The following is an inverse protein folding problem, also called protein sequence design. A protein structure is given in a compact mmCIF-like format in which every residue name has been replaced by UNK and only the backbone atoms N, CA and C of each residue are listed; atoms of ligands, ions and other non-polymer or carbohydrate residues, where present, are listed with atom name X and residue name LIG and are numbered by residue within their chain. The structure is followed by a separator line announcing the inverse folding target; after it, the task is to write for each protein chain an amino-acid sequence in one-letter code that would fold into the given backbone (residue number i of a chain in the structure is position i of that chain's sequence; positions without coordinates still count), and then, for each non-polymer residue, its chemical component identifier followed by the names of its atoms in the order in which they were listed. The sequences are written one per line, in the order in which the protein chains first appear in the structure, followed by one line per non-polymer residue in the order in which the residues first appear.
data_IF_170713903423
#
_entry.id   IF_170713903423
#
_cell.length_a   1.000
_cell.length_b   1.000
_cell.length_c   1.000
_cell.angle_alpha   90.00
_cell.angle_beta   90.00
_cell.angle_gamma   90.00
#
_symmetry.space_group_name_H-M   'P 1'
#
loop_
_entity.id
_entity.type
_entity.pdbx_description
1 polymer ?
#
# COMPACT_ATOMS: atom_id res chain seq x y z
N UNK A 1 10.42 5.60 -21.43
CA UNK A 1 9.58 6.26 -20.12
C UNK A 1 9.12 4.65 -19.89
N UNK A 2 9.07 4.36 -18.22
CA UNK A 2 8.33 3.94 -17.62
C UNK A 2 6.83 4.29 -17.17
N UNK A 3 6.07 3.19 -17.05
CA UNK A 3 4.80 3.05 -16.87
C UNK A 3 4.11 3.09 -15.44
N UNK A 4 3.88 3.77 -15.11
CA UNK A 4 3.59 3.80 -13.38
C UNK A 4 2.05 2.41 -13.56
N UNK A 5 1.47 1.76 -12.33
CA UNK A 5 0.62 0.78 -12.78
C UNK A 5 0.03 1.05 -10.98
N UNK A 6 -1.24 0.49 -11.03
CA UNK A 6 -1.75 -0.40 -9.71
C UNK A 6 -1.21 -2.07 -9.56
N UNK A 7 -1.51 -2.47 -8.84
CA UNK A 7 -1.23 -4.26 -8.53
C UNK A 7 -2.63 -5.12 -9.23
N UNK A 8 -3.52 -4.32 -9.65
CA UNK A 8 -4.72 -4.95 -10.26
C UNK A 8 -4.86 -4.90 -11.80
N UNK A 9 -4.38 -3.69 -12.27
CA UNK A 9 -3.41 -3.49 -14.00
C UNK A 9 -2.22 -3.48 -13.93
N UNK A 10 -1.35 -4.42 -13.26
CA UNK A 10 -0.20 -4.97 -13.52
C UNK A 10 -0.46 -6.27 -14.34
N UNK A 11 0.59 -6.06 -16.08
CA UNK A 11 0.52 -7.53 -16.78
C UNK A 11 1.71 -8.23 -16.84
N UNK A 12 2.68 -9.28 -16.42
CA UNK A 12 4.05 -9.44 -16.64
C UNK A 12 4.04 -9.71 -18.22
N UNK A 13 3.22 -9.98 -18.99
CA UNK A 13 3.09 -10.48 -20.55
C UNK A 13 3.49 -8.93 -21.92
N UNK A 14 3.83 -7.78 -20.69
CA UNK A 14 4.46 -6.49 -21.99
C UNK A 14 5.98 -6.60 -22.23
N UNK A 15 5.92 -6.30 -23.19
CA UNK A 15 7.63 -5.91 -23.30
C UNK A 15 8.13 -5.07 -22.73
N UNK A 16 7.69 -4.08 -22.25
CA UNK A 16 7.83 -2.72 -21.67
C UNK A 16 8.17 -2.51 -20.16
N UNK A 17 9.25 -2.05 -19.96
CA UNK A 17 9.15 -1.86 -18.26
C UNK A 17 8.48 -1.28 -17.77
N UNK A 18 8.24 -1.14 -16.64
CA UNK A 18 6.58 -0.75 -15.38
C UNK A 18 7.29 -0.48 -14.01
N UNK A 19 6.83 0.58 -13.36
CA UNK A 19 6.41 0.68 -11.90
C UNK A 19 5.64 0.46 -11.28
N UNK A 20 5.24 -0.62 -10.30
CA UNK A 20 4.49 -1.11 -9.78
C UNK A 20 4.23 0.15 -8.32
N UNK A 21 3.01 1.46 -7.98
CA UNK A 21 3.75 2.38 -7.02
C UNK A 21 2.62 2.03 -6.31
N UNK A 22 3.27 1.87 -4.92
CA UNK A 22 2.64 1.74 -3.37
C UNK A 22 2.98 2.28 -2.23
N UNK A 23 2.03 2.67 -1.37
CA UNK A 23 1.70 4.20 -0.48
C UNK A 23 1.25 2.87 0.46
N UNK A 24 1.94 2.76 1.80
CA UNK A 24 1.90 1.98 3.20
C UNK A 24 1.07 3.38 4.13
N UNK A 25 -0.13 3.30 4.51
CA UNK A 25 -0.51 4.90 4.85
C UNK A 25 -0.79 4.24 6.65
N UNK A 26 0.27 4.57 6.84
CA UNK A 26 0.55 4.59 8.96
C UNK A 26 0.34 5.34 9.40
N UNK A 27 -0.14 7.28 9.01
CA UNK A 27 0.49 7.74 9.83
C UNK A 27 -0.66 8.80 9.40
N UNK A 28 -0.95 9.12 8.04
CA UNK A 28 -1.79 10.24 7.81
C UNK A 28 -2.81 9.77 6.15
N UNK A 29 -3.90 9.93 6.44
CA UNK A 29 -4.70 9.57 5.05
C UNK A 29 -4.97 10.81 4.55
N UNK A 30 -4.32 12.30 4.89
CA UNK A 30 -4.29 13.47 4.87
C UNK A 30 -3.36 13.12 3.36
N UNK A 31 -2.16 13.01 4.20
CA UNK A 31 -1.04 13.09 3.51
C UNK A 31 -1.02 12.18 2.06
N UNK A 32 -1.85 10.93 2.76
CA UNK A 32 -2.19 9.91 1.81
C UNK A 32 -2.74 10.70 0.47
N UNK A 33 -3.89 11.30 0.49
CA UNK A 33 -4.58 12.27 -0.14
C UNK A 33 -3.94 13.39 -1.00
N UNK A 34 -2.89 14.13 -0.50
CA UNK A 34 -2.11 15.19 -1.20
C UNK A 34 -1.35 14.26 -2.10
N UNK A 35 -0.67 13.08 -1.55
CA UNK A 35 -0.28 12.24 -3.04
C UNK A 35 -0.91 12.24 -3.93
N UNK A 36 -1.89 10.82 -3.83
CA UNK A 36 -2.84 10.85 -4.71
C UNK A 36 -3.41 11.64 -5.74
N UNK A 37 -3.32 13.02 -5.18
CA UNK A 37 -3.83 14.51 -6.03
C UNK A 37 -2.65 14.52 -6.83
N UNK A 38 -1.37 14.93 -6.59
CA UNK A 38 -0.19 14.86 -7.18
C UNK A 38 0.15 13.61 -8.39
N UNK A 39 -0.20 12.43 -7.97
CA UNK A 39 -0.26 11.21 -9.02
C UNK A 39 -1.34 11.58 -9.84
N UNK A 40 -2.71 11.72 -9.79
CA UNK A 40 -3.68 11.96 -10.43
C UNK A 40 -3.49 13.50 -11.31
N UNK A 41 -2.67 13.98 -10.79
CA UNK A 41 -2.83 15.04 -11.78
C UNK A 41 -1.26 15.15 -12.88
N UNK A 42 -0.88 13.68 -12.77
CA UNK A 42 0.24 13.27 -13.88
C UNK A 42 0.23 12.10 -14.30
N UNK A 43 -0.99 11.81 -14.19
CA UNK A 43 -1.76 10.70 -15.22
C UNK A 43 -0.62 8.93 -14.45
N UNK A 44 -0.34 9.34 -13.18
CA UNK A 44 -0.25 8.11 -12.54
C UNK A 44 -0.86 7.47 -11.67
N UNK A 45 -1.09 6.18 -11.68
CA UNK A 45 -1.79 5.35 -10.97
C UNK A 45 -1.11 4.45 -9.87
N UNK A 46 -1.28 4.34 -8.83
CA UNK A 46 -1.03 3.40 -7.72
C UNK A 46 -2.10 2.99 -6.56
N UNK A 47 -1.40 2.22 -5.60
CA UNK A 47 -2.21 1.35 -4.54
C UNK A 47 -1.87 1.81 -2.94
N UNK A 48 -3.31 2.31 -2.43
CA UNK A 48 -3.28 2.77 -1.18
C UNK A 48 -3.36 1.53 0.00
N UNK A 49 -2.68 1.37 0.98
CA UNK A 49 -2.38 0.53 2.11
C UNK A 49 -2.99 0.99 2.94
N UNK A 50 -4.24 0.66 3.34
CA UNK A 50 -5.15 1.21 4.44
C UNK A 50 -4.97 0.44 5.46
N UNK A 51 -4.39 0.67 6.82
CA UNK A 51 -4.47 -0.27 8.05
C UNK A 51 -5.72 -0.05 9.14
N UNK A 52 -6.58 -0.66 9.74
CA UNK A 52 -7.36 -0.59 10.46
C UNK A 52 -7.09 -0.13 12.20
N UNK A 53 -6.18 -0.50 12.09
CA UNK A 53 -5.53 -0.50 13.41
C UNK A 53 -4.21 0.46 13.83
N UNK A 54 -4.42 1.29 12.89
CA UNK A 54 -3.48 2.34 13.22
C UNK A 54 -3.67 3.26 14.32
N UNK A 55 -2.41 3.89 14.73
CA UNK A 55 -2.58 4.88 16.21
C UNK A 55 -2.50 5.95 15.87
N UNK A 56 -2.30 6.35 14.71
CA UNK A 56 -2.59 8.14 14.37
C UNK A 56 -3.59 8.58 13.39
N UNK A 57 -4.27 7.70 12.63
CA UNK A 57 -5.74 8.04 11.96
C UNK A 57 -7.02 6.91 12.42
N UNK A 58 -8.21 7.68 12.33
CA UNK A 58 -9.17 6.41 12.48
C UNK A 58 -9.78 6.22 11.16
N UNK A 59 -9.79 5.37 10.00
CA UNK A 59 -10.65 4.63 9.26
C UNK A 59 -11.27 5.02 8.88
N UNK A 60 -13.01 4.58 10.26
CA UNK A 60 -14.15 4.77 10.66
C UNK A 60 -14.43 6.38 10.67
N UNK A 61 -13.34 7.57 10.67
CA UNK A 61 -14.15 9.03 10.74
C UNK A 61 -14.58 8.92 9.16
N UNK A 62 -15.66 9.97 9.43
CA UNK A 62 -16.44 10.45 8.26
C UNK A 62 -15.47 11.06 7.11
N UNK A 63 -14.75 11.89 7.70
CA UNK A 63 -13.66 12.58 6.30
C UNK A 63 -12.21 11.91 6.13
N UNK A 64 -11.95 10.40 7.04
CA UNK A 64 -10.83 9.55 6.34
C UNK A 64 -11.72 9.02 5.24
N UNK A 65 -13.15 8.31 5.83
CA UNK A 65 -13.67 7.78 4.52
C UNK A 65 -14.40 8.69 3.13
N UNK A 66 -14.19 9.70 3.37
CA UNK A 66 -14.38 10.60 2.20
C UNK A 66 -12.70 10.65 1.37
N UNK A 67 -11.65 11.17 2.33
CA UNK A 67 -10.58 11.42 1.59
C UNK A 67 -10.09 9.47 0.99
N UNK A 68 -10.53 8.68 1.46
CA UNK A 68 -9.94 7.13 0.84
C UNK A 68 -10.63 7.19 -0.07
N UNK A 69 -12.36 7.24 -0.38
CA UNK A 69 -13.32 7.40 -1.46
C UNK A 69 -12.78 8.49 -2.47
N UNK A 70 -12.20 9.54 -2.21
CA UNK A 70 -11.75 10.42 -3.17
C UNK A 70 -10.22 10.05 -3.57
N UNK A 71 -9.36 9.06 -2.93
CA UNK A 71 -8.19 8.13 -3.85
C UNK A 71 -9.31 7.43 -4.62
N UNK A 72 -9.78 6.51 -4.48
CA UNK A 72 -10.94 5.60 -5.51
C UNK A 72 -10.72 6.39 -6.70
N UNK A 73 -11.86 7.22 -6.78
CA UNK A 73 -12.62 8.44 -7.41
C UNK A 73 -11.78 9.15 -8.11
N UNK A 74 -10.34 9.07 -8.03
CA UNK A 74 -9.24 9.43 -8.58
C UNK A 74 -8.21 8.42 -9.86
N UNK A 75 -8.96 7.46 -9.75
CA UNK A 75 -8.82 6.05 -10.25
C UNK A 75 -6.84 5.42 -9.79
N UNK A 76 -7.08 5.55 -8.32
CA UNK A 76 -6.05 4.68 -7.56
C UNK A 76 -6.84 3.28 -7.12
N UNK A 77 -6.17 2.38 -7.09
CA UNK A 77 -6.73 1.06 -5.81
C UNK A 77 -6.30 1.29 -4.50
N UNK A 78 -6.99 1.08 -3.99
CA UNK A 78 -7.11 0.72 -2.13
C UNK A 78 -6.35 -1.15 -1.83
N UNK A 79 -6.02 -0.80 -0.99
CA UNK A 79 -5.52 -2.42 -0.39
C UNK A 79 -5.55 -2.54 1.76
N UNK A 80 -5.55 -3.60 1.36
CA UNK A 80 -5.51 -3.65 3.04
C UNK A 80 -4.31 -3.86 3.90
N UNK A 81 -4.02 -2.54 4.46
CA UNK A 81 -2.64 -2.90 5.49
C UNK A 81 -2.64 -3.42 6.78
N UNK A 82 -2.75 -5.11 6.63
CA UNK A 82 -3.19 -5.85 7.89
C UNK A 82 -2.06 -5.93 8.34
N UNK A 83 -2.71 -6.14 10.14
CA UNK A 83 -2.03 -6.32 11.06
C UNK A 83 -2.50 -7.70 11.86
N UNK A 84 -1.74 -8.77 12.54
CA UNK A 84 -2.02 -9.58 13.05
C UNK A 84 -1.87 -9.90 14.34
N UNK A 85 -1.37 -8.94 14.97
CA UNK A 85 -0.92 -8.67 16.38
C UNK A 85 -1.87 -9.15 17.28
N UNK A 86 -3.00 -8.78 17.20
CA UNK A 86 -3.71 -9.51 17.85
C UNK A 86 -4.47 -10.91 18.36
N UNK A 87 -3.93 -11.76 16.96
CA UNK A 87 -3.38 -12.67 17.40
C UNK A 87 -3.11 -13.82 19.06
N UNK A 88 -2.19 -12.84 19.41
CA UNK A 88 -1.60 -13.09 20.69
C UNK A 88 -2.14 -13.35 22.06
N UNK A 89 -3.33 -12.22 21.85
CA UNK A 89 -3.93 -11.94 23.04
C UNK A 89 -5.30 -12.38 22.77
N UNK A 90 -6.20 -12.61 21.27
CA UNK A 90 -7.44 -13.28 21.33
C UNK A 90 -7.22 -14.68 21.00
N UNK A 91 -6.24 -15.48 20.58
CA UNK A 91 -6.17 -16.52 20.17
C UNK A 91 -6.74 -17.04 18.82
N UNK A 92 -7.53 -16.33 17.71
CA UNK A 92 -7.92 -16.27 16.74
C UNK A 92 -7.05 -16.82 15.77
N UNK A 93 -7.37 -17.30 14.70
CA UNK A 93 -6.17 -17.26 13.65
C UNK A 93 -6.07 -15.96 12.84
N UNK A 94 -4.63 -16.27 12.16
CA UNK A 94 -4.44 -14.66 11.38
C UNK A 94 -5.43 -14.68 10.42
N UNK A 95 -5.53 -15.91 10.14
CA UNK A 95 -7.09 -16.06 8.45
C UNK A 95 -7.65 -15.26 9.18
N UNK A 96 -8.77 -15.77 10.12
CA UNK A 96 -9.76 -15.28 10.41
C UNK A 96 -9.71 -13.56 10.64
N UNK A 97 -8.47 -13.03 11.23
CA UNK A 97 -8.19 -12.19 11.52
C UNK A 97 -7.70 -10.84 10.58
N UNK A 98 -7.09 -11.37 9.20
CA UNK A 98 -7.40 -10.80 7.90
C UNK A 98 -8.54 -10.79 7.44
N UNK A 99 -9.26 -11.93 7.05
CA UNK A 99 -10.79 -11.74 6.44
C UNK A 99 -11.75 -10.83 7.62
N UNK A 100 -11.74 -10.56 8.35
CA UNK A 100 -12.40 -9.58 9.33
C UNK A 100 -11.89 -7.90 8.68
N UNK A 101 -10.55 -8.11 8.83
CA UNK A 101 -10.43 -6.96 8.72
C UNK A 101 -10.26 -6.26 6.74
N UNK A 102 -10.78 -7.34 5.66
CA UNK A 102 -10.99 -6.90 4.70
C UNK A 102 -12.25 -7.22 4.53
N UNK A 103 -13.07 -7.63 4.96
CA UNK A 103 -14.56 -7.54 5.07
C UNK A 103 -14.97 -5.73 5.19
N UNK A 104 -14.41 -5.57 6.83
CA UNK A 104 -14.58 -4.58 7.37
C UNK A 104 -14.25 -2.95 6.34
N UNK A 105 -12.97 -3.18 5.65
CA UNK A 105 -12.53 -2.14 4.56
C UNK A 105 -13.22 -2.48 3.28
N UNK A 106 -13.49 -3.35 2.92
CA UNK A 106 -14.73 -3.04 1.77
C UNK A 106 -16.21 -2.77 1.99
N UNK A 107 -16.75 -2.76 3.24
CA UNK A 107 -18.02 -2.41 3.74
C UNK A 107 -17.58 -1.31 3.82
N UNK A 108 -17.08 -0.36 4.49
CA UNK A 108 -16.76 1.10 4.67
C UNK A 108 -16.62 1.56 3.65
N UNK A 109 -15.34 1.45 2.72
CA UNK A 109 -15.59 2.33 1.58
C UNK A 109 -16.52 1.87 0.21
N UNK A 110 -17.51 0.75 0.25
CA UNK A 110 -18.12 0.32 -0.59
C UNK A 110 -17.31 -0.21 -1.75
N UNK A 111 -16.38 -0.75 -1.40
CA UNK A 111 -15.29 -0.87 -2.65
C UNK A 111 -14.79 -2.24 -2.30
N UNK A 112 -14.62 -2.70 -3.95
CA UNK A 112 -13.79 -4.66 -3.55
C UNK A 112 -12.53 -4.59 -3.11
N UNK A 113 -11.90 -4.15 -2.27
CA UNK A 113 -10.46 -4.33 -1.49
C UNK A 113 -10.04 -5.90 -2.14
N UNK A 114 -9.04 -6.29 -2.56
CA UNK A 114 -8.82 -7.09 -2.99
C UNK A 114 -7.52 -8.02 -2.45
N UNK A 115 -6.34 -6.76 -2.79
CA UNK A 115 -5.08 -6.83 -2.08
C UNK A 115 -4.93 -6.53 -0.81
N UNK A 116 -3.48 -7.21 -0.21
CA UNK A 116 -2.72 -6.96 1.07
C UNK A 116 -1.57 -6.89 1.21
N UNK A 117 -1.16 -6.01 2.29
CA UNK A 117 -0.07 -5.85 2.33
C UNK A 117 0.46 -5.98 4.25
N UNK A 118 1.19 -7.02 4.50
CA UNK A 118 1.69 -7.25 5.84
C UNK A 118 2.12 -5.64 6.15
N UNK A 119 1.70 -5.28 7.59
CA UNK A 119 2.39 -4.29 8.34
C UNK A 119 4.05 -5.09 9.08
N UNK A 120 4.86 -4.29 9.00
CA UNK A 120 6.09 -4.58 9.65
C UNK A 120 6.19 -5.80 10.49
N UNK A 121 5.60 -5.79 11.38
CA UNK A 121 5.20 -6.50 12.79
C UNK A 121 4.77 -7.69 12.30
N UNK A 122 4.23 -7.64 11.35
CA UNK A 122 3.26 -9.45 10.82
C UNK A 122 4.10 -9.94 10.09
N UNK A 123 4.97 -9.38 8.89
CA UNK A 123 5.73 -9.47 8.13
C UNK A 123 6.90 -10.40 8.28
N UNK A 124 7.42 -10.77 9.15
CA UNK A 124 8.46 -11.66 10.45
C UNK A 124 7.74 -13.07 10.36
N UNK A 125 6.53 -13.15 9.98
CA UNK A 125 5.62 -14.48 10.28
C UNK A 125 4.89 -15.18 9.24
N UNK A 126 4.90 -14.65 8.26
CA UNK A 126 3.69 -14.52 6.91
C UNK A 126 4.32 -15.41 5.66
N UNK A 127 3.89 -16.51 5.52
CA UNK A 127 4.25 -17.03 4.00
C UNK A 127 2.68 -16.49 3.12
N UNK A 128 3.37 -15.66 2.30
CA UNK A 128 2.66 -15.36 1.26
C UNK A 128 1.65 -15.83 0.64
N UNK A 129 2.21 -17.49 0.56
CA UNK A 129 1.14 -18.33 -0.43
C UNK A 129 0.22 -18.79 0.52
N UNK A 130 0.60 -19.44 1.72
CA UNK A 130 -0.34 -19.62 2.73
C UNK A 130 -1.64 -18.37 2.84
N UNK A 131 -1.28 -17.31 3.02
CA UNK A 131 -1.87 -16.34 3.75
C UNK A 131 -3.09 -16.42 2.14
N UNK A 132 -2.45 -15.92 0.89
CA UNK A 132 -3.52 -16.24 -0.05
C UNK A 132 -4.14 -17.53 -0.40
N UNK A 133 -3.82 -18.56 -0.15
CA UNK A 133 -4.63 -19.28 0.18
C UNK A 133 -5.80 -19.29 1.30
N UNK A 134 -5.66 -19.17 2.26
CA UNK A 134 -6.93 -19.46 3.24
C UNK A 134 -7.24 -18.02 3.29
N UNK A 135 -6.80 -16.87 2.34
CA UNK A 135 -7.51 -15.71 3.25
C UNK A 135 -7.96 -15.02 1.39
N UNK A 136 -9.26 -14.29 2.38
CA UNK A 136 -10.20 -13.74 0.33
C UNK A 136 -9.46 -12.91 0.09
N UNK A 137 -8.49 -12.51 -0.05
CA UNK A 137 -7.25 -11.97 -0.36
C UNK A 137 -6.57 -12.12 -2.11
N UNK A 138 -6.59 -11.74 -2.99
CA UNK A 138 -6.51 -11.78 -4.19
C UNK A 138 -4.72 -11.90 -4.62
N UNK A 139 -4.04 -10.71 -4.39
CA UNK A 139 -3.01 -10.82 -4.27
C UNK A 139 -2.06 -10.24 -3.10
N UNK A 140 -0.88 -9.92 -3.06
CA UNK A 140 -0.23 -9.83 -1.65
C UNK A 140 0.92 -9.31 -2.16
N UNK A 141 1.27 -8.23 -1.59
CA UNK A 141 2.31 -6.88 -1.92
C UNK A 141 3.58 -7.29 -1.81
N UNK A 142 3.86 -7.96 -1.15
CA UNK A 142 5.35 -8.91 -0.80
C UNK A 142 5.28 -10.44 -1.60
N UNK A 143 4.41 -10.69 -2.39
CA UNK A 143 4.65 -11.73 -3.05
C UNK A 143 5.76 -12.15 -4.03
N UNK A 144 6.61 -13.24 -4.21
CA UNK A 144 8.32 -13.07 -5.09
C UNK A 144 8.00 -12.44 -5.64
N UNK A 145 7.39 -12.61 -7.11
CA UNK A 145 7.35 -11.69 -7.81
C UNK A 145 7.17 -10.39 -8.43
N UNK A 146 7.05 -9.27 -6.98
CA UNK A 146 6.59 -7.85 -6.52
C UNK A 146 7.96 -7.51 -6.30
N UNK A 147 8.12 -8.67 -5.18
CA UNK A 147 9.81 -7.66 -4.22
C UNK A 147 11.14 -8.96 -4.43
N UNK A 148 11.41 -10.09 -5.52
CA UNK A 148 12.25 -10.38 -5.70
C UNK A 148 12.90 -10.27 -7.07
N UNK A 149 11.62 -10.79 -7.85
CA UNK A 149 11.78 -10.56 -9.38
C UNK A 149 12.19 -9.56 -10.56
N UNK A 150 11.28 -8.21 -9.56
CA UNK A 150 11.22 -6.71 -9.72
C UNK A 150 12.40 -6.18 -8.66
N UNK A 151 12.47 -4.90 -9.50
CA UNK A 151 13.72 -4.48 -8.53
C UNK A 151 12.89 -3.84 -7.21
N UNK A 152 12.49 -4.20 -5.86
CA UNK A 152 12.24 -3.25 -4.98
C UNK A 152 12.82 -2.65 -4.41
N UNK A 153 12.58 -1.37 -3.94
CA UNK A 153 12.71 0.15 -3.79
C UNK A 153 11.56 0.32 -2.44
N UNK A 154 12.05 0.81 -1.56
CA UNK A 154 11.08 1.36 -0.61
C UNK A 154 11.98 2.90 0.61
N UNK A 155 11.31 3.76 0.76
CA UNK A 155 11.36 4.75 1.95
C UNK A 155 11.48 4.39 3.13
N UNK A 156 11.19 3.31 3.37
CA UNK A 156 11.14 2.26 5.07
C UNK A 156 12.49 2.99 5.86
N UNK A 157 11.72 3.48 6.72
CA UNK A 157 12.03 4.11 8.61
C UNK A 157 13.08 5.86 7.59
N UNK A 158 12.34 6.03 6.50
CA UNK A 158 12.58 7.59 5.94
C UNK A 158 14.35 7.34 5.22
N UNK A 159 14.31 6.56 4.82
CA UNK A 159 15.78 5.97 4.11
C UNK A 159 15.31 5.09 2.77
N UNK A 160 16.34 5.70 1.60
CA UNK A 160 15.97 4.74 0.36
C UNK A 160 17.62 4.04 0.17
N UNK A 161 17.47 2.97 0.67
CA UNK A 161 18.72 2.35 0.91
C UNK A 161 19.66 1.75 -0.01
N UNK A 162 18.96 1.86 -1.56
CA UNK A 162 19.63 1.97 -2.71
C UNK A 162 19.27 2.72 -3.40
N UNK A 163 19.48 4.37 -2.76
CA UNK A 163 19.50 5.73 -3.67
C UNK A 163 17.66 5.75 -3.81
N UNK A 164 17.20 6.86 -4.58
CA UNK A 164 16.24 7.26 -5.32
C UNK A 164 15.60 6.57 -6.03
N UNK A 165 14.23 6.20 -5.53
CA UNK A 165 13.72 5.29 -6.81
C UNK A 165 13.75 6.18 -8.04
N UNK A 166 13.74 7.60 -8.21
CA UNK A 166 13.73 8.48 -9.26
C UNK A 166 15.49 7.76 -10.32
N UNK A 167 16.50 7.27 -9.64
CA UNK A 167 17.61 6.90 -10.21
C UNK A 167 17.49 5.53 -10.93
N UNK A 168 16.30 5.28 -10.71
CA UNK A 168 16.04 3.71 -11.25
C UNK A 168 14.66 3.12 -12.65
N UNK A 169 13.94 4.35 -12.60
CA UNK A 169 12.91 4.62 -13.88
C UNK A 169 13.48 4.16 -14.76
N UNK A 170 14.93 4.75 -15.54
CA UNK A 170 15.21 4.74 -17.19
C UNK A 170 16.77 3.60 -16.91
N UNK A 171 16.51 2.32 -16.07
CA UNK A 171 17.22 1.29 -16.53
C UNK A 171 16.74 0.43 -17.34
N UNK A 172 15.13 0.56 -17.40
CA UNK A 172 14.84 -0.95 -18.44
C UNK A 172 14.09 -1.75 -17.50
N UNK A 173 14.33 -1.84 -16.22
CA UNK A 173 14.16 -2.70 -15.05
C UNK A 173 12.31 -2.88 -14.97
N UNK A 174 11.79 -3.59 -14.47
CA UNK A 174 10.41 -3.65 -13.54
C UNK A 174 10.38 -3.28 -11.88
N UNK A 175 9.64 -2.38 -11.70
CA UNK A 175 9.77 -1.74 -10.34
C UNK A 175 9.09 -2.21 -9.59
N UNK A 176 9.16 -2.13 -8.26
CA UNK A 176 8.36 -2.56 -7.28
C UNK A 176 8.50 -1.12 -6.46
N UNK A 177 7.93 0.34 -6.33
CA UNK A 177 8.16 1.00 -5.27
C UNK A 177 7.00 1.52 -4.14
N UNK A 178 7.40 1.14 -2.87
CA UNK A 178 7.19 1.48 -1.91
C UNK A 178 7.07 3.03 -1.22
N UNK A 179 6.43 3.65 -0.84
CA UNK A 179 6.56 4.88 0.03
C UNK A 179 5.78 4.84 0.95
N UNK A 180 5.90 5.84 2.23
CA UNK A 180 5.29 5.84 3.11
C UNK A 180 4.54 7.78 2.98
N UNK A 181 3.67 7.98 2.66
CA UNK A 181 2.86 9.10 3.10
C UNK A 181 3.53 10.44 3.79
N UNK A 182 3.82 10.12 4.87
CA UNK A 182 3.76 10.73 5.96
C UNK A 182 5.74 11.35 6.37
N UNK A 183 6.34 10.65 5.41
CA UNK A 183 7.90 11.01 5.10
C UNK A 183 7.42 12.13 4.31
N UNK A 184 6.57 12.49 3.50
CA UNK A 184 6.34 13.56 2.14
C UNK A 184 5.48 14.61 2.54
N UNK A 185 6.05 15.68 2.94
CA UNK A 185 5.40 17.20 3.35
C UNK A 185 5.42 18.14 2.28
N UNK A 186 4.74 19.21 2.12
CA UNK A 186 4.94 20.32 1.34
C UNK A 186 5.56 21.10 2.16
N UNK A 187 5.18 21.75 3.69
CA UNK A 187 6.15 21.85 4.64
C UNK A 187 5.92 21.50 5.67
N UNK A 188 6.87 21.21 6.50
CA UNK A 188 7.65 20.22 7.66
C UNK A 188 6.86 20.49 8.81
N UNK A 189 6.28 19.09 9.60
CA UNK A 189 5.68 19.76 10.92
C UNK A 189 6.65 20.37 11.77
N UNK A 190 7.87 20.54 11.47
CA UNK A 190 8.81 21.09 12.26
C UNK A 190 9.24 22.92 12.21
N UNK A 191 8.63 23.02 11.17
CA UNK A 191 8.94 24.71 10.24
C UNK A 191 7.85 25.69 11.23
N UNK A 192 6.80 24.97 11.75
CA UNK A 192 6.54 25.80 12.74
C UNK A 192 6.89 25.71 13.97
N UNK A 193 7.73 25.63 14.24
CA UNK A 193 8.40 25.77 16.01
C UNK A 193 9.61 26.41 15.50
#
# INVERSE_FOLDING_TARGET
VVRFRDFERYNHSENSPFAILRHDIDFSIENALDMARIEHEVGVQSTYFVRLDARHYNPFYLPSIKMLQQIINWDHDIGLHYSTATHIFTGESCVAIINRQLRILCELLSYDVKIGAAHETTRLKIDTNAILKETDLRMEAYEPRFVKEMKYISDSSGRWSEGCACQWLDRGLDLCILTHPFWWYVQTPLERY
#
